data_IF_122155300830
#
_entry.id   IF_122155300830
#
_cell.length_a   1.000
_cell.length_b   1.000
_cell.length_c   1.000
_cell.angle_alpha   90.00
_cell.angle_beta   90.00
_cell.angle_gamma   90.00
#
_symmetry.space_group_name_H-M   'P 1'
#
loop_
_entity.id
_entity.type
_entity.pdbx_description
1 polymer ?
#
# COMPACT_ATOMS: atom_id res chain seq x y z
N UNK A 1 -18.26 21.50 12.69
CA UNK A 1 -18.12 20.26 12.61
C UNK A 1 -18.92 19.75 11.33
N UNK A 2 -18.23 19.24 10.67
CA UNK A 2 -18.05 19.53 8.78
C UNK A 2 -18.97 18.39 8.58
N UNK A 3 -20.16 18.60 7.73
CA UNK A 3 -20.94 17.76 7.07
C UNK A 3 -20.41 17.46 5.52
N UNK A 4 -20.42 16.89 4.83
CA UNK A 4 -20.05 15.86 3.94
C UNK A 4 -21.11 15.18 3.08
N UNK A 5 -21.51 15.73 1.43
CA UNK A 5 -22.38 15.05 0.73
C UNK A 5 -21.24 14.36 0.03
N UNK A 6 -21.89 13.01 -0.23
CA UNK A 6 -21.57 12.20 -1.32
C UNK A 6 -22.31 11.29 -1.83
N UNK A 7 -21.99 11.37 -2.99
CA UNK A 7 -23.27 10.51 -4.15
C UNK A 7 -23.33 8.57 -3.45
N UNK A 8 -24.38 8.06 -3.09
CA UNK A 8 -24.55 6.62 -2.56
C UNK A 8 -25.47 6.26 -3.93
N UNK A 9 -26.06 4.73 -3.56
CA UNK A 9 -26.38 4.14 -4.72
C UNK A 9 -28.29 4.68 -4.48
N UNK A 10 -28.56 5.18 -3.48
CA UNK A 10 -29.97 5.83 -3.29
C UNK A 10 -30.35 7.24 -3.60
N UNK A 11 -28.64 7.78 -4.31
CA UNK A 11 -29.01 8.92 -4.63
C UNK A 11 -27.55 10.32 -3.52
N UNK A 12 -27.63 11.70 -3.79
CA UNK A 12 -26.69 12.32 -2.95
C UNK A 12 -27.23 12.43 -0.98
N UNK A 13 -26.26 11.85 -0.63
CA UNK A 13 -26.50 12.00 1.01
C UNK A 13 -25.75 13.01 1.81
N UNK A 14 -25.76 13.49 2.67
CA UNK A 14 -25.14 14.29 3.43
C UNK A 14 -25.12 14.10 5.02
N UNK A 15 -23.88 13.73 5.50
CA UNK A 15 -23.77 13.06 6.72
C UNK A 15 -22.61 13.68 7.37
N UNK A 16 -22.35 14.16 8.89
CA UNK A 16 -21.23 14.06 9.68
C UNK A 16 -20.23 13.46 9.40
N UNK A 17 -18.42 13.96 9.06
CA UNK A 17 -17.95 13.64 8.39
C UNK A 17 -17.49 11.66 9.40
N UNK A 18 -17.67 11.78 11.20
CA UNK A 18 -17.52 10.99 11.96
C UNK A 18 -19.02 9.85 11.54
N UNK A 19 -19.66 9.87 10.88
CA UNK A 19 -20.52 9.18 10.42
C UNK A 19 -20.08 8.29 8.75
N UNK A 20 -19.79 9.19 8.32
CA UNK A 20 -18.85 8.43 6.75
C UNK A 20 -17.92 7.87 7.20
N UNK A 21 -16.73 8.13 8.34
CA UNK A 21 -15.96 7.20 8.55
C UNK A 21 -16.42 5.53 9.20
N UNK A 22 -17.59 5.20 9.63
CA UNK A 22 -18.04 3.90 9.76
C UNK A 22 -18.98 3.66 8.18
N UNK A 23 -19.77 4.21 7.61
CA UNK A 23 -20.34 4.16 6.26
C UNK A 23 -19.71 3.82 5.37
N UNK A 24 -18.36 4.61 5.20
CA UNK A 24 -17.70 4.01 4.00
C UNK A 24 -16.12 4.47 4.08
N UNK A 25 -15.48 3.89 5.47
CA UNK A 25 -14.25 4.42 5.51
C UNK A 25 -12.94 4.12 4.70
N UNK A 26 -13.52 3.46 3.43
CA UNK A 26 -12.66 3.61 1.84
C UNK A 26 -12.55 4.18 1.36
N UNK A 27 -13.79 5.10 0.76
CA UNK A 27 -13.81 6.04 0.18
C UNK A 27 -13.80 7.42 0.99
N UNK A 28 -13.56 7.82 2.41
CA UNK A 28 -13.30 8.65 2.91
C UNK A 28 -11.62 8.68 3.41
N UNK A 29 -10.87 7.71 3.18
CA UNK A 29 -9.70 7.37 3.03
C UNK A 29 -8.82 8.09 1.51
N UNK A 30 -9.61 7.22 0.52
CA UNK A 30 -9.21 7.81 -0.60
C UNK A 30 -9.33 9.06 -1.22
N UNK A 31 -10.33 10.10 -0.76
CA UNK A 31 -10.41 10.63 -0.67
C UNK A 31 -9.48 11.98 0.15
N UNK A 32 -8.75 11.57 1.11
CA UNK A 32 -7.70 11.87 1.87
C UNK A 32 -6.67 12.11 0.81
N UNK A 33 -6.51 10.93 0.87
CA UNK A 33 -5.13 10.23 0.51
C UNK A 33 -4.63 10.36 -0.96
N UNK A 34 -5.72 9.84 -1.75
CA UNK A 34 -5.38 9.77 -3.38
C UNK A 34 -5.85 10.75 -3.69
N UNK A 35 -6.65 11.14 -3.48
CA UNK A 35 -7.63 12.31 -4.80
C UNK A 35 -7.42 13.91 -3.61
N UNK A 36 -6.88 14.01 -2.74
CA UNK A 36 -6.64 15.14 -1.89
C UNK A 36 -7.22 16.11 -2.10
N UNK A 37 -8.94 15.87 -2.12
CA UNK A 37 -10.28 16.48 -1.98
C UNK A 37 -10.49 16.65 -0.71
N UNK A 38 -10.66 15.58 0.69
CA UNK A 38 -10.46 16.20 1.70
C UNK A 38 -9.50 16.10 2.88
N UNK A 39 -9.44 17.78 3.31
CA UNK A 39 -8.03 18.27 4.56
C UNK A 39 -8.81 17.61 5.44
N UNK A 40 -7.92 17.14 6.69
CA UNK A 40 -8.66 16.64 7.82
C UNK A 40 -7.70 16.43 9.12
N UNK A 41 -7.83 16.72 9.89
CA UNK A 41 -6.49 16.43 10.97
C UNK A 41 -6.04 14.91 10.64
N UNK A 42 -4.80 14.68 10.81
CA UNK A 42 -3.98 13.48 10.62
C UNK A 42 -3.86 13.09 12.12
N UNK A 43 -3.98 13.34 13.31
CA UNK A 43 -4.05 13.06 14.78
C UNK A 43 -5.61 12.53 15.16
N UNK A 44 -6.47 12.97 14.81
CA UNK A 44 -8.01 13.17 15.13
C UNK A 44 -8.60 12.40 14.27
N UNK A 45 -8.46 12.08 12.94
CA UNK A 45 -9.54 11.74 11.84
C UNK A 45 -8.39 10.74 11.16
N UNK A 46 -7.27 10.60 10.44
CA UNK A 46 -6.25 9.58 9.63
C UNK A 46 -5.89 9.17 10.24
N UNK A 47 -5.51 9.21 11.79
CA UNK A 47 -4.31 8.01 12.03
C UNK A 47 -5.73 6.88 12.70
N UNK A 48 -6.71 7.03 13.11
CA UNK A 48 -7.80 6.47 13.67
C UNK A 48 -8.37 5.83 12.35
N UNK A 49 -8.67 6.42 11.08
CA UNK A 49 -9.28 6.04 9.98
C UNK A 49 -8.04 4.84 9.82
N UNK A 50 -6.84 5.28 9.45
CA UNK A 50 -5.64 4.29 9.17
C UNK A 50 -6.13 2.74 10.27
N UNK A 51 -6.34 3.01 11.21
CA UNK A 51 -5.99 2.08 12.62
C UNK A 51 -7.48 1.07 12.05
N UNK A 52 -8.45 1.81 11.92
CA UNK A 52 -10.02 1.02 11.11
C UNK A 52 -9.87 0.22 10.66
N UNK A 53 -9.47 0.70 9.48
CA UNK A 53 -9.04 0.43 7.72
C UNK A 53 -7.70 -1.19 8.22
N UNK A 54 -6.88 -0.78 8.99
CA UNK A 54 -5.72 -2.06 9.26
C UNK A 54 -6.68 -3.43 9.83
N UNK A 55 -7.61 -2.93 10.53
CA UNK A 55 -8.03 -4.36 11.07
C UNK A 55 -9.99 -4.70 10.44
N UNK A 56 -10.23 -4.04 9.20
CA UNK A 56 -11.52 -3.85 9.21
C UNK A 56 -11.72 -4.43 7.69
N UNK A 57 -10.02 -3.43 7.10
CA UNK A 57 -10.05 -3.94 5.49
C UNK A 57 -8.39 -4.22 5.32
N UNK A 58 -7.71 -5.68 5.76
CA UNK A 58 -6.39 -6.10 5.89
C UNK A 58 -5.77 -5.71 4.44
N UNK A 59 -6.60 -6.29 3.24
CA UNK A 59 -6.14 -6.06 1.87
C UNK A 59 -5.59 -4.89 1.01
N UNK A 60 -7.04 -3.61 1.91
CA UNK A 60 -7.37 -2.32 1.07
C UNK A 60 -5.79 -1.68 1.90
N UNK A 61 -6.10 -1.71 3.32
CA UNK A 61 -4.65 -1.51 4.10
C UNK A 61 -3.53 -1.79 3.43
N UNK A 62 -2.84 -3.36 3.26
CA UNK A 62 -1.83 -3.32 2.26
C UNK A 62 -1.21 -2.94 1.03
N UNK A 63 -2.03 -2.90 0.18
CA UNK A 63 -2.20 -1.95 -0.77
C UNK A 63 -2.03 -0.71 -0.62
N UNK A 64 -2.50 0.13 -0.06
CA UNK A 64 -2.14 1.70 -0.12
C UNK A 64 -1.03 1.40 0.83
N UNK A 65 -0.40 1.03 1.60
CA UNK A 65 0.73 1.25 2.36
C UNK A 65 2.15 0.87 1.54
N UNK A 66 2.00 -0.03 1.46
CA UNK A 66 3.06 -1.31 0.12
C UNK A 66 4.07 -0.86 0.59
N UNK A 67 5.13 -0.42 0.26
CA UNK A 67 6.59 -0.18 0.58
C UNK A 67 6.56 0.54 2.16
N UNK A 68 5.65 0.93 2.41
CA UNK A 68 5.71 1.52 3.97
C UNK A 68 5.49 0.83 5.12
N UNK A 69 5.15 -0.60 4.69
CA UNK A 69 4.81 -1.73 5.69
C UNK A 69 5.99 -1.96 6.06
N UNK A 70 6.19 -2.29 7.59
CA UNK A 70 7.08 -2.92 8.68
C UNK A 70 7.17 -4.22 8.31
N UNK A 71 8.72 -4.92 7.99
CA UNK A 71 7.82 -6.16 7.44
C UNK A 71 9.58 -7.10 8.16
N UNK A 72 9.30 -8.62 8.48
CA UNK A 72 10.02 -9.33 8.99
C UNK A 72 11.05 -9.69 7.95
N UNK A 73 12.24 -9.11 7.40
CA UNK A 73 13.34 -8.86 6.30
C UNK A 73 14.40 -9.59 7.31
N UNK A 74 15.23 -10.88 6.62
CA UNK A 74 16.34 -11.11 6.96
C UNK A 74 17.66 -10.16 7.26
N UNK A 75 18.53 -10.52 8.07
CA UNK A 75 19.43 -9.82 8.69
C UNK A 75 19.08 -8.40 9.35
N UNK A 76 17.87 -8.40 9.63
CA UNK A 76 17.84 -7.08 11.27
C UNK A 76 17.00 -7.96 11.63
N UNK A 77 17.50 -7.43 12.85
CA UNK A 77 16.80 -8.23 14.24
C UNK A 77 15.27 -7.62 14.81
N UNK A 78 15.40 -6.33 13.89
CA UNK A 78 13.51 -5.94 14.42
C UNK A 78 13.08 -5.70 13.15
N UNK A 79 11.67 -5.54 13.21
CA UNK A 79 11.00 -5.38 11.94
C UNK A 79 11.26 -4.10 11.30
N UNK A 80 11.35 -3.95 9.57
CA UNK A 80 11.70 -2.93 8.71
C UNK A 80 10.97 -2.41 8.39
N UNK A 81 11.03 -1.24 7.67
CA UNK A 81 10.35 -0.85 6.54
C UNK A 81 10.91 -1.46 5.37
N UNK A 82 9.72 -1.87 4.14
CA UNK A 82 9.99 -2.70 3.48
C UNK A 82 10.24 -2.02 2.00
N UNK A 83 10.65 -0.30 2.35
CA UNK A 83 11.08 0.46 1.17
C UNK A 83 12.68 0.37 1.31
N UNK A 84 13.27 0.23 2.34
CA UNK A 84 14.85 -0.03 3.31
C UNK A 84 15.22 -1.49 2.22
N UNK A 85 14.84 -2.26 2.35
CA UNK A 85 15.42 -3.10 1.59
C UNK A 85 15.25 -3.35 0.11
N UNK A 86 13.97 -3.08 -0.26
CA UNK A 86 13.49 -2.58 -1.61
C UNK A 86 14.63 -1.80 -2.24
N UNK A 87 15.16 -0.78 -1.80
CA UNK A 87 16.34 0.22 -2.14
C UNK A 87 17.53 -0.32 -2.09
N UNK A 88 17.92 -0.76 -0.91
CA UNK A 88 19.49 -0.74 -0.15
C UNK A 88 19.61 -2.48 -0.97
N UNK A 89 19.08 -2.94 -0.69
CA UNK A 89 18.83 -4.35 -1.29
C UNK A 89 18.08 -5.20 -2.39
N UNK A 90 17.58 -4.15 -3.78
CA UNK A 90 16.75 -5.13 -4.33
C UNK A 90 17.03 -6.45 -4.56
N UNK A 91 18.20 -6.99 -4.98
CA UNK A 91 18.43 -8.64 -5.13
C UNK A 91 18.13 -9.51 -4.24
N UNK A 92 18.41 -9.06 -2.80
CA UNK A 92 17.53 -9.79 -1.72
C UNK A 92 16.30 -9.64 -1.73
N UNK A 93 15.73 -8.55 -1.42
CA UNK A 93 14.50 -8.31 -1.59
C UNK A 93 13.42 -8.96 -2.61
N UNK A 94 14.22 -9.13 -3.74
CA UNK A 94 13.23 -9.86 -4.97
C UNK A 94 13.30 -10.98 -4.04
N UNK A 95 14.51 -11.45 -3.93
CA UNK A 95 14.31 -13.28 -3.25
C UNK A 95 13.47 -13.67 -2.63
N UNK A 96 13.49 -12.60 -1.52
CA UNK A 96 12.29 -13.05 -0.63
C UNK A 96 11.06 -12.46 -0.63
N UNK A 97 11.16 -11.53 -1.43
CA UNK A 97 9.59 -10.80 -1.87
C UNK A 97 8.77 -12.06 -2.60
N UNK A 98 9.58 -12.43 -4.04
CA UNK A 98 9.15 -13.22 -5.07
C UNK A 98 9.22 -14.16 -5.05
N UNK A 99 10.42 -15.12 -4.54
CA UNK A 99 10.85 -16.14 -4.79
C UNK A 99 10.23 -17.38 -3.42
N UNK A 100 10.71 -16.27 -1.91
CA UNK A 100 10.38 -16.74 -0.52
C UNK A 100 8.51 -16.20 -0.56
N UNK A 101 7.93 -16.58 -1.67
CA UNK A 101 6.22 -15.97 -1.86
C UNK A 101 5.72 -15.14 -0.74
N UNK A 102 6.71 -14.15 -0.24
CA UNK A 102 5.91 -12.65 0.56
C UNK A 102 5.58 -11.80 0.07
N UNK A 103 4.41 -11.90 -1.18
CA UNK A 103 3.48 -10.76 -1.74
C UNK A 103 2.39 -10.67 -1.03
N UNK A 104 2.13 -11.34 -0.43
CA UNK A 104 0.74 -11.05 0.58
C UNK A 104 1.66 -10.24 1.50
N UNK A 105 3.10 -10.03 2.06
CA UNK A 105 3.21 -9.28 3.09
C UNK A 105 3.32 -7.92 2.81
N UNK A 106 3.60 -7.81 1.81
CA UNK A 106 4.07 -6.12 1.25
C UNK A 106 3.82 -5.96 -0.13
N UNK A 107 1.97 -5.30 -0.75
CA UNK A 107 2.03 -5.26 -1.64
C UNK A 107 3.01 -4.33 -2.37
N UNK A 108 3.54 -4.81 -4.03
CA UNK A 108 4.34 -3.49 -4.80
C UNK A 108 2.72 -3.31 -6.10
N UNK A 109 2.95 -1.95 -5.90
CA UNK A 109 2.16 -1.52 -7.45
C UNK A 109 3.11 -1.90 -8.28
N UNK A 110 2.45 -2.00 -9.82
CA UNK A 110 3.10 -2.39 -11.23
C UNK A 110 4.52 -1.27 -10.90
N UNK A 111 4.13 0.06 -10.80
CA UNK A 111 5.42 0.45 -10.55
C UNK A 111 6.75 0.15 -10.16
N UNK A 112 6.46 -0.02 -9.16
CA UNK A 112 7.20 -0.40 -7.90
C UNK A 112 7.49 -1.75 -7.77
N UNK A 113 6.80 -2.41 -9.19
CA UNK A 113 7.20 -3.54 -9.61
C UNK A 113 8.28 -3.83 -10.42
N UNK A 114 8.29 -3.36 -11.34
CA UNK A 114 8.72 -2.89 -12.82
C UNK A 114 10.19 -2.17 -12.32
N UNK A 115 10.03 -1.27 -11.35
CA UNK A 115 11.26 -0.68 -10.70
C UNK A 115 12.16 -1.89 -10.01
N UNK A 116 11.58 -2.47 -9.16
CA UNK A 116 12.60 -3.99 -8.71
C UNK A 116 12.94 -4.61 -9.84
N UNK A 117 12.19 -5.33 -10.60
CA UNK A 117 12.41 -5.95 -11.66
C UNK A 117 13.54 -5.41 -13.06
N UNK A 118 14.03 -4.00 -13.23
CA UNK A 118 14.78 -3.52 -13.64
C UNK A 118 16.02 -3.64 -13.01
N UNK A 119 16.20 -2.90 -11.56
CA UNK A 119 16.57 -3.15 -10.81
C UNK A 119 17.82 -4.53 -10.86
N UNK A 120 16.98 -5.57 -10.51
CA UNK A 120 17.70 -7.14 -10.74
C UNK A 120 18.00 -7.19 -11.65
N UNK A 121 17.41 -7.17 -12.91
CA UNK A 121 17.73 -7.26 -14.14
C UNK A 121 19.26 -6.38 -14.50
N UNK A 122 19.28 -5.40 -13.88
CA UNK A 122 20.94 -4.51 -14.27
C UNK A 122 22.16 -5.28 -12.96
N UNK A 123 21.53 -5.60 -11.86
CA UNK A 123 23.03 -6.46 -11.10
C UNK A 123 22.73 -8.00 -11.71
N UNK A 124 21.41 -8.95 -11.93
CA UNK A 124 21.97 -10.36 -11.99
C UNK A 124 20.26 -10.78 -12.75
N UNK A 125 20.23 -10.65 -14.19
CA UNK A 125 19.46 -11.24 -15.04
C UNK A 125 18.74 -12.64 -14.88
N UNK A 126 19.29 -13.37 -14.35
CA UNK A 126 19.16 -15.03 -14.03
C UNK A 126 18.35 -15.05 -12.95
N UNK A 127 18.64 -14.61 -12.39
CA UNK A 127 17.79 -13.90 -11.15
C UNK A 127 16.20 -14.21 -11.37
N UNK A 128 15.78 -12.97 -12.01
CA UNK A 128 14.31 -12.79 -12.32
C UNK A 128 13.83 -14.50 -12.86
N UNK A 129 12.48 -14.70 -12.53
CA UNK A 129 11.46 -15.49 -13.31
C UNK A 129 10.70 -15.03 -14.61
N UNK A 130 10.94 -16.58 -15.27
CA UNK A 130 10.20 -15.44 -16.70
C UNK A 130 9.24 -14.48 -16.98
N UNK A 131 8.40 -15.22 -16.63
CA UNK A 131 6.98 -14.40 -15.83
C UNK A 131 7.61 -12.49 -15.43
N UNK A 132 8.70 -12.76 -14.92
CA UNK A 132 8.48 -11.24 -14.62
C UNK A 132 9.78 -10.76 -15.58
N UNK A 133 10.33 -11.36 -16.11
CA UNK A 133 11.18 -10.37 -17.61
C UNK A 133 10.48 -10.52 -18.45
N UNK A 134 9.07 -10.96 -18.38
CA UNK A 134 7.60 -10.74 -19.42
C UNK A 134 7.06 -9.17 -19.03
N UNK A 135 7.37 -8.80 -17.85
CA UNK A 135 6.27 -7.58 -17.27
C UNK A 135 7.62 -6.10 -17.74
N UNK A 136 8.99 -6.54 -17.97
CA UNK A 136 9.74 -5.68 -18.32
C UNK A 136 10.09 -5.52 -19.86
N UNK A 137 9.11 -6.58 -20.62
CA UNK A 137 9.28 -6.10 -22.12
C UNK A 137 7.70 -5.43 -22.74
N UNK A 138 6.62 -5.62 -22.06
CA UNK A 138 5.59 -4.53 -21.90
C UNK A 138 5.90 -3.05 -21.62
#
# INVERSE_FOLDING_TARGET
>A
MDELTLDTEEGPRTLKLGVWLNVDPVRIHKLIVKDKVLQVDVFEVLNPLVSKLRRDDPEYYKRFMGLKLVIDYPGYSNGILASIPFENDPLGFYKWWRKGKHEDKVHLSLANQIRLFQKVNMMDSKMLLKKDLEILKK
#
